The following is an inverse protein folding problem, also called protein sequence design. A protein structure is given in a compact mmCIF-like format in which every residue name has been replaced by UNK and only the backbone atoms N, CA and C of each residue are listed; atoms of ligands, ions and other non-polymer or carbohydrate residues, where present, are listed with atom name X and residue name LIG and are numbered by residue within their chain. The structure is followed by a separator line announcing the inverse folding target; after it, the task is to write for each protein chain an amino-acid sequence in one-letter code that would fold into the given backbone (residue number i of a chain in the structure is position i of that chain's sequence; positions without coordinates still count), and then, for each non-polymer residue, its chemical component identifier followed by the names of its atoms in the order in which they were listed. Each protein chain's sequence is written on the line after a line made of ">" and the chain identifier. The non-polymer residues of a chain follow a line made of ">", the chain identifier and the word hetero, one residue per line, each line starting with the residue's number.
data_IF_207858108007
#
_entry.id   IF_207858108007
#
_cell.length_a   1.000
_cell.length_b   1.000
_cell.length_c   1.000
_cell.angle_alpha   90.00
_cell.angle_beta   90.00
_cell.angle_gamma   90.00
#
_symmetry.space_group_name_H-M   'P 1'
#
loop_
_entity.id
_entity.type
_entity.pdbx_description
1 polymer ?
#
# COMPACT_ATOMS: atom_id res chain seq x y z
N UNK A 1 -27.80 -10.93 10.90
CA UNK A 1 -26.64 -10.54 9.70
C UNK A 1 -25.61 -11.42 9.05
N UNK A 2 -25.36 -11.73 8.35
CA UNK A 2 -25.03 -12.30 7.44
C UNK A 2 -23.14 -11.87 7.79
N UNK A 3 -22.09 -12.13 8.79
CA UNK A 3 -21.13 -11.39 8.87
C UNK A 3 -20.20 -11.66 7.27
N UNK A 4 -20.12 -10.59 6.43
CA UNK A 4 -19.54 -10.81 5.20
C UNK A 4 -17.85 -11.40 5.36
N UNK A 5 -17.24 -12.30 4.36
CA UNK A 5 -16.27 -12.84 4.37
C UNK A 5 -15.43 -11.50 4.25
N UNK A 6 -14.27 -12.04 5.01
CA UNK A 6 -13.27 -10.73 4.91
C UNK A 6 -12.03 -10.62 3.71
N UNK A 7 -12.10 -9.55 2.70
CA UNK A 7 -11.03 -9.45 2.33
C UNK A 7 -9.91 -8.34 2.31
N UNK A 8 -8.96 -8.64 2.37
CA UNK A 8 -7.71 -8.30 2.13
C UNK A 8 -7.58 -7.18 1.43
N UNK A 9 -6.96 -5.90 1.12
CA UNK A 9 -6.70 -4.38 0.39
C UNK A 9 -5.20 -4.68 1.04
N UNK A 10 -4.61 -4.55 -0.09
CA UNK A 10 -2.81 -3.77 0.65
C UNK A 10 -2.51 -2.41 -0.57
N UNK A 11 -2.41 -1.61 -0.35
CA UNK A 11 -1.74 -0.82 -1.03
C UNK A 11 -0.79 -0.15 -0.77
N UNK A 12 0.42 -0.13 -1.22
CA UNK A 12 2.13 0.35 -1.12
C UNK A 12 2.01 1.65 -1.48
N UNK A 13 2.72 2.62 -1.21
CA UNK A 13 3.10 3.65 -1.77
C UNK A 13 1.71 4.56 -2.23
N UNK A 14 0.84 4.63 -0.82
CA UNK A 14 -0.34 5.13 -1.19
C UNK A 14 -0.37 6.72 -1.85
N UNK A 15 0.57 7.42 -1.60
CA UNK A 15 0.55 8.43 -2.37
C UNK A 15 1.10 8.65 -4.23
N UNK A 16 1.41 7.83 -4.42
CA UNK A 16 1.32 7.09 -6.09
C UNK A 16 -0.02 6.95 -6.62
N UNK A 17 -1.12 6.86 -5.60
CA UNK A 17 -2.69 5.93 -6.12
C UNK A 17 -3.76 7.92 -6.70
N UNK A 18 -3.42 8.81 -5.93
CA UNK A 18 -3.41 10.19 -5.72
C UNK A 18 -5.34 9.70 -5.83
N UNK A 19 -6.23 10.71 -6.45
CA UNK A 19 -7.36 11.29 -6.43
C UNK A 19 -8.10 10.12 -6.63
N UNK A 20 -7.60 9.25 -8.06
CA UNK A 20 -8.69 8.09 -8.98
C UNK A 20 -9.26 7.65 -8.13
N UNK A 21 -8.84 6.71 -6.77
CA UNK A 21 -9.40 5.86 -5.62
C UNK A 21 -10.29 6.71 -5.08
N UNK A 22 -11.57 6.54 -4.83
CA UNK A 22 -12.13 6.60 -3.14
C UNK A 22 -11.58 5.82 -1.99
N UNK A 23 -10.44 6.12 -1.47
CA UNK A 23 -9.45 5.16 -0.80
C UNK A 23 -10.17 5.74 0.80
N UNK A 24 -10.80 7.36 0.62
CA UNK A 24 -11.62 7.68 2.16
C UNK A 24 -12.97 7.24 1.79
N UNK A 25 -14.05 6.53 1.19
CA UNK A 25 -14.81 6.26 1.41
C UNK A 25 -14.45 4.78 1.61
N UNK A 26 -13.32 3.94 1.36
CA UNK A 26 -13.18 2.66 1.63
C UNK A 26 -12.92 2.56 3.11
N UNK A 27 -11.98 3.46 3.57
CA UNK A 27 -11.61 3.42 5.15
C UNK A 27 -12.67 3.85 6.01
N UNK A 28 -14.14 4.68 5.50
CA UNK A 28 -14.75 4.95 6.38
C UNK A 28 -15.96 4.10 6.46
N UNK A 29 -16.09 3.04 5.37
CA UNK A 29 -17.43 2.29 4.88
C UNK A 29 -16.81 0.69 4.79
N UNK A 30 -15.53 0.65 3.84
CA UNK A 30 -15.25 -0.54 3.60
C UNK A 30 -15.35 -1.97 4.59
N UNK A 31 -15.10 -1.77 6.02
CA UNK A 31 -15.32 -2.78 6.96
C UNK A 31 -16.60 -3.22 7.04
N UNK A 32 -17.52 -2.18 6.82
CA UNK A 32 -19.02 -2.90 6.79
C UNK A 32 -19.42 -3.99 5.66
N UNK A 33 -18.52 -4.28 4.53
CA UNK A 33 -18.43 -5.23 3.84
C UNK A 33 -17.28 -6.11 3.74
N UNK A 34 -16.63 -6.47 4.59
CA UNK A 34 -15.82 -7.16 4.98
C UNK A 34 -14.02 -6.08 4.77
N UNK A 35 -13.71 -5.59 4.35
CA UNK A 35 -12.76 -5.25 3.70
C UNK A 35 -12.12 -4.70 4.81
N UNK A 36 -10.64 -5.05 4.68
CA UNK A 36 -9.71 -5.15 5.74
C UNK A 36 -8.27 -4.52 4.92
N UNK A 37 -8.12 -3.05 5.64
CA UNK A 37 -6.69 -2.18 4.46
C UNK A 37 -5.26 -1.79 5.26
N UNK A 38 -4.59 -2.43 4.61
CA UNK A 38 -3.39 -2.15 4.58
C UNK A 38 -2.95 -1.10 4.18
N UNK A 39 -2.07 -0.26 4.32
CA UNK A 39 -1.98 1.18 3.81
C UNK A 39 -0.63 1.74 4.03
N UNK A 40 0.30 1.74 3.18
CA UNK A 40 1.62 1.87 3.39
C UNK A 40 2.12 3.25 2.67
N UNK A 41 2.75 4.05 3.09
CA UNK A 41 2.82 5.66 2.68
C UNK A 41 4.49 5.90 3.21
N UNK A 42 5.35 6.41 2.43
CA UNK A 42 6.82 6.95 2.83
C UNK A 42 6.57 8.17 3.66
N UNK A 43 5.36 9.21 3.09
CA UNK A 43 5.28 10.13 3.88
C UNK A 43 3.72 10.67 3.99
N UNK A 44 3.35 11.54 5.03
CA UNK A 44 2.06 12.25 5.11
C UNK A 44 2.15 13.57 4.63
N UNK A 45 3.20 14.12 4.65
CA UNK A 45 3.68 15.96 3.55
C UNK A 45 2.96 15.08 2.59
N UNK A 46 4.01 14.21 2.14
CA UNK A 46 4.15 13.87 0.60
C UNK A 46 2.69 13.88 0.12
N UNK A 47 1.86 12.88 0.80
CA UNK A 47 0.49 12.70 0.26
C UNK A 47 -0.63 13.97 0.36
N UNK A 48 -0.38 14.92 1.13
CA UNK A 48 -0.62 16.46 1.86
C UNK A 48 -0.33 16.92 0.31
N UNK A 49 0.95 17.42 -0.61
CA UNK A 49 1.69 18.05 -1.48
C UNK A 49 0.15 17.52 -2.74
N UNK A 50 -0.30 16.14 -2.53
CA UNK A 50 -1.36 15.66 -4.01
C UNK A 50 -2.41 16.65 -3.74
N UNK A 51 -3.06 17.23 -4.57
CA UNK A 51 -4.41 17.78 -5.16
C UNK A 51 -5.67 16.72 -4.39
N UNK A 52 -6.44 17.03 -3.47
CA UNK A 52 -7.62 15.87 -2.57
C UNK A 52 -7.28 15.02 -1.80
N UNK A 53 -5.45 14.97 -1.52
CA UNK A 53 -5.37 14.10 -0.83
C UNK A 53 -5.33 14.29 0.86
N UNK A 54 -5.60 15.17 1.08
CA UNK A 54 -5.54 16.00 2.64
C UNK A 54 -6.47 15.35 3.53
N UNK A 55 -7.81 14.83 2.34
CA UNK A 55 -9.29 14.17 3.25
C UNK A 55 -8.77 12.91 3.16
N UNK A 56 -7.97 12.40 2.38
CA UNK A 56 -7.73 10.69 2.68
C UNK A 56 -6.41 10.59 3.68
N UNK A 57 -5.20 11.81 3.84
CA UNK A 57 -4.65 11.53 5.24
C UNK A 57 -5.50 11.78 6.64
N UNK A 58 -6.11 12.76 6.35
CA UNK A 58 -7.38 12.56 7.66
C UNK A 58 -8.01 11.53 7.56
N UNK A 59 -8.72 10.45 6.52
CA UNK A 59 -9.35 9.42 7.24
C UNK A 59 -8.44 8.71 7.26
N UNK A 60 -7.15 8.22 6.91
CA UNK A 60 -6.46 7.59 7.16
C UNK A 60 -6.04 7.19 8.71
N UNK A 61 -5.74 8.61 9.16
CA UNK A 61 -5.47 8.84 10.86
C UNK A 61 -6.76 8.30 11.72
N UNK A 62 -7.95 8.67 10.85
CA UNK A 62 -8.86 8.66 11.87
C UNK A 62 -9.56 7.12 12.06
N UNK A 63 -9.33 6.64 11.10
CA UNK A 63 -10.57 5.29 10.71
C UNK A 63 -9.43 4.36 10.72
N UNK A 64 -8.25 4.26 10.47
CA UNK A 64 -7.34 3.24 10.94
C UNK A 64 -7.10 2.75 12.30
N UNK A 65 -7.51 1.71 12.74
CA UNK A 65 -7.00 0.77 13.98
C UNK A 65 -5.79 0.70 14.69
N UNK A 66 -4.72 0.48 13.80
CA UNK A 66 -3.71 -0.04 13.82
C UNK A 66 -2.61 1.06 13.14
N UNK A 67 -1.02 1.99 13.86
CA UNK A 67 -0.75 2.73 12.70
C UNK A 67 0.71 2.12 13.45
N UNK A 68 1.56 2.31 12.41
CA UNK A 68 3.11 2.26 12.35
C UNK A 68 4.07 2.94 12.20
N UNK A 69 4.87 3.77 12.99
CA UNK A 69 5.79 5.17 12.08
C UNK A 69 7.12 5.00 13.19
N UNK A 70 7.62 4.63 11.68
CA UNK A 70 8.92 4.50 11.18
C UNK A 70 9.32 5.36 11.24
N UNK A 71 11.12 6.00 11.56
CA UNK A 71 11.82 7.25 11.18
C UNK A 71 10.77 7.99 10.56
N UNK A 72 10.15 8.92 10.91
CA UNK A 72 9.66 10.04 9.87
C UNK A 72 10.86 10.95 8.92
N UNK A 73 9.85 11.11 8.05
CA UNK A 73 10.52 13.12 7.47
C UNK A 73 10.46 13.81 8.37
N UNK A 74 11.53 14.79 8.07
CA UNK A 74 11.39 15.80 9.02
C UNK A 74 9.80 16.64 8.92
N UNK A 75 9.35 17.04 8.03
CA UNK A 75 7.70 17.50 8.08
C UNK A 75 6.92 16.89 7.88
N UNK A 76 7.00 15.49 8.53
CA UNK A 76 5.73 14.82 9.41
C UNK A 76 6.30 14.64 11.03
N UNK A 77 7.47 15.19 11.26
CA UNK A 77 7.33 14.71 12.90
C UNK A 77 6.82 15.54 13.83
N UNK A 78 6.28 16.30 13.76
CA UNK A 78 5.84 17.39 14.34
C UNK A 78 4.32 16.74 14.29
N UNK A 79 3.50 16.65 13.20
CA UNK A 79 2.18 15.73 13.22
C UNK A 79 2.33 14.25 14.14
N UNK A 80 3.51 13.54 13.55
CA UNK A 80 3.79 12.08 14.31
C UNK A 80 3.97 12.06 16.01
N UNK A 81 4.59 13.03 16.41
CA UNK A 81 4.90 13.87 17.74
C UNK A 81 3.91 14.05 18.26
N UNK A 82 2.55 14.35 17.84
CA UNK A 82 1.11 15.30 18.04
C UNK A 82 0.38 13.83 18.19
N UNK A 83 0.17 12.68 17.46
CA UNK A 83 -0.43 11.93 17.34
C UNK A 83 0.20 11.09 18.33
N UNK A 84 1.39 10.73 18.73
CA UNK A 84 2.01 9.75 19.33
C UNK A 84 1.67 10.74 20.82
N UNK A 85 1.48 11.87 21.16
CA UNK A 85 1.71 12.27 22.29
C UNK A 85 -0.02 12.56 23.12
N UNK A 86 -0.77 12.57 22.26
CA UNK A 86 -2.35 12.84 22.59
C UNK A 86 -2.86 11.74 23.32
N UNK A 87 -2.23 10.50 23.19
CA UNK A 87 -2.83 9.33 24.07
C UNK A 87 -2.43 8.85 24.97
N UNK A 88 -1.26 9.85 26.26
CA UNK A 88 -0.64 9.49 27.11
C UNK A 88 0.50 10.76 27.38
N UNK A 89 0.59 11.11 28.61
CA UNK A 89 1.92 11.97 28.67
C UNK A 89 3.11 11.18 28.76
N UNK A 90 3.96 10.93 27.65
CA UNK A 90 5.04 10.74 27.13
C UNK A 90 5.91 11.87 27.30
N UNK A 91 7.24 11.30 28.32
CA UNK A 91 7.97 12.36 27.96
C UNK A 91 8.74 12.56 26.14
N UNK A 92 9.99 12.88 26.41
CA UNK A 92 10.64 13.10 25.22
C UNK A 92 10.09 11.57 23.97
N UNK A 93 9.20 11.70 22.79
CA UNK A 93 9.01 10.98 21.49
C UNK A 93 10.38 11.21 21.02
N UNK A 94 11.13 10.10 21.08
CA UNK A 94 12.15 9.91 20.09
C UNK A 94 11.53 9.49 18.81
N UNK A 95 11.48 10.34 17.44
CA UNK A 95 11.46 10.39 16.09
C UNK A 95 12.95 9.45 15.17
N UNK A 96 13.73 9.63 16.11
CA UNK A 96 15.00 8.91 15.32
C UNK A 96 15.46 7.79 15.91
N UNK A 97 14.51 6.58 15.43
CA UNK A 97 14.16 5.40 15.43
C UNK A 97 15.97 4.85 14.92
N UNK A 98 16.33 3.39 15.53
CA UNK A 98 17.30 2.23 14.63
C UNK A 98 16.41 1.90 13.63
N UNK A 99 17.21 1.33 12.65
CA UNK A 99 16.45 -0.12 11.47
C UNK A 99 15.65 -0.46 11.71
N UNK A 100 14.68 -1.09 11.82
CA UNK A 100 13.63 -2.08 11.76
C UNK A 100 13.08 -1.66 13.24
N UNK A 101 13.15 -0.50 14.21
CA UNK A 101 12.28 0.18 15.25
C UNK A 101 11.62 0.86 14.41
N UNK A 102 9.59 0.67 14.92
CA UNK A 102 8.74 1.49 15.13
C UNK A 102 8.20 2.01 16.19
N UNK A 103 7.51 2.94 16.30
CA UNK A 103 6.22 3.29 17.36
C UNK A 103 5.15 2.42 16.59
N UNK A 104 4.57 1.57 17.52
CA UNK A 104 3.13 1.29 17.14
C UNK A 104 1.82 1.81 17.92
N UNK A 105 1.14 2.04 17.37
CA UNK A 105 -0.34 2.43 18.69
C UNK A 105 -1.32 1.78 17.82
N UNK A 106 -2.64 1.07 18.81
CA UNK A 106 -3.54 0.37 18.41
C UNK A 106 -4.47 0.80 18.98
N UNK A 107 -5.98 0.78 18.73
CA UNK A 107 -7.00 0.99 19.13
C UNK A 107 -7.57 -0.31 19.46
N UNK A 108 -8.06 -0.35 20.81
CA UNK A 108 -9.01 -1.44 21.31
C UNK A 108 -10.00 -1.27 22.38
N UNK A 109 -11.23 -1.52 21.66
CA UNK A 109 -12.48 -1.24 22.26
C UNK A 109 -12.34 0.05 22.51
N UNK A 110 -12.80 0.60 21.05
CA UNK A 110 -12.66 2.31 20.90
C UNK A 110 -11.57 3.14 21.46
N UNK A 111 -10.60 2.52 22.30
CA UNK A 111 -9.81 3.17 22.73
C UNK A 111 -8.49 3.06 22.40
N UNK A 112 -7.61 4.54 22.09
CA UNK A 112 -6.02 4.28 21.58
C UNK A 112 -5.24 4.10 22.92
N UNK A 113 -5.08 2.55 23.05
CA UNK A 113 -3.75 2.30 23.63
C UNK A 113 -2.36 3.39 23.73
N UNK A 114 -1.77 3.48 24.60
CA UNK A 114 -0.21 4.02 24.86
C UNK A 114 0.60 3.28 23.93
N UNK A 115 1.19 4.43 22.58
CA UNK A 115 2.12 4.05 21.90
C UNK A 115 3.36 3.22 22.24
N UNK A 116 3.99 2.23 21.64
CA UNK A 116 4.88 1.39 21.68
C UNK A 116 6.22 1.13 20.85
N UNK A 117 7.10 1.17 21.14
CA UNK A 117 7.87 0.68 20.58
C UNK A 117 8.38 -0.10 20.61
N UNK A 118 8.44 -0.42 19.30
CA UNK A 118 8.10 -2.24 18.54
C UNK A 118 9.30 -2.08 17.67
N UNK A 119 10.37 -3.47 17.61
CA UNK A 119 11.34 -3.62 16.87
C UNK A 119 10.51 -5.07 15.38
N UNK A 120 10.69 -4.58 14.46
CA UNK A 120 9.68 -5.51 13.55
C UNK A 120 11.25 -6.62 13.26
N UNK A 121 10.86 -7.93 13.27
CA UNK A 121 11.99 -9.21 12.82
C UNK A 121 12.33 -8.81 10.77
N UNK A 122 12.93 -9.03 10.63
CA UNK A 122 13.05 -9.00 9.08
C UNK A 122 12.54 -10.80 8.77
N UNK A 123 11.36 -10.70 7.55
CA UNK A 123 11.50 -12.02 7.22
C UNK A 123 12.27 -13.11 6.98
N UNK A 124 12.45 -14.39 7.23
CA UNK A 124 13.41 -15.16 6.61
C UNK A 124 13.20 -15.62 5.67
N UNK A 125 14.35 -15.77 5.09
CA UNK A 125 14.81 -16.69 3.62
C UNK A 125 13.93 -17.98 2.91
N UNK A 126 14.03 -18.12 4.36
CA UNK A 126 13.12 -19.80 4.29
C UNK A 126 12.00 -19.55 4.19
N UNK A 127 11.49 -18.03 4.98
CA UNK A 127 9.83 -17.98 5.03
C UNK A 127 9.27 -17.26 3.65
N UNK A 128 10.10 -16.68 3.00
CA UNK A 128 10.25 -15.83 1.80
C UNK A 128 9.53 -17.11 0.71
N UNK A 129 10.53 -17.99 0.86
CA UNK A 129 9.96 -19.10 -0.27
C UNK A 129 9.02 -19.93 -0.02
N UNK A 130 8.40 -19.57 1.71
CA UNK A 130 7.08 -20.88 1.67
C UNK A 130 6.03 -19.90 0.86
N UNK A 131 6.14 -18.14 0.89
CA UNK A 131 5.09 -17.11 0.58
C UNK A 131 5.05 -17.40 -0.73
N UNK A 132 6.50 -17.48 -1.83
CA UNK A 132 6.36 -17.77 -3.30
C UNK A 132 5.68 -19.01 -3.59
N UNK A 133 5.89 -19.70 -2.91
CA UNK A 133 5.42 -21.37 -2.95
C UNK A 133 3.61 -21.13 -2.73
N UNK A 134 3.36 -20.87 -1.78
CA UNK A 134 1.97 -20.67 -1.96
C UNK A 134 1.29 -19.53 -2.84
N UNK A 135 1.95 -18.30 -2.80
CA UNK A 135 1.45 -17.86 -3.95
C UNK A 135 1.20 -18.73 -5.45
N UNK A 136 2.26 -19.41 -5.88
CA UNK A 136 2.04 -19.81 -6.85
C UNK A 136 1.32 -21.00 -7.11
N UNK A 137 1.35 -21.91 -5.83
CA UNK A 137 -0.06 -22.84 -5.48
C UNK A 137 -1.04 -22.98 -5.95
N UNK A 138 -1.54 -21.61 -5.06
CA UNK A 138 -3.06 -20.90 -5.31
C UNK A 138 -3.00 -20.22 -7.17
N UNK A 139 -2.18 -19.60 -7.40
CA UNK A 139 -1.77 -19.22 -8.99
C UNK A 139 -2.76 -20.58 -9.74
N UNK A 140 -1.90 -21.83 -9.89
CA UNK A 140 -2.09 -22.98 -10.42
C UNK A 140 -3.19 -23.49 -10.02
N UNK A 141 -3.74 -23.36 -8.54
CA UNK A 141 -5.16 -23.88 -8.29
C UNK A 141 -6.34 -23.64 -9.09
N UNK A 142 -5.96 -21.59 -9.47
CA UNK A 142 -7.05 -21.31 -9.77
C UNK A 142 -6.84 -20.41 -11.15
N UNK A 143 -6.45 -20.73 -12.09
CA UNK A 143 -5.31 -20.33 -13.56
C UNK A 143 -6.59 -19.11 -14.01
N UNK A 144 -7.81 -19.34 -13.73
CA UNK A 144 -9.10 -18.45 -14.14
C UNK A 144 -9.36 -17.03 -13.40
N UNK A 145 -8.82 -17.11 -12.46
CA UNK A 145 -8.16 -15.71 -11.02
C UNK A 145 -7.33 -14.92 -11.71
N UNK A 146 -6.42 -15.59 -12.29
CA UNK A 146 -5.31 -15.16 -12.46
C UNK A 146 -4.53 -14.64 -13.79
N UNK A 147 -4.55 -13.63 -14.24
CA UNK A 147 -3.74 -13.52 -15.63
C UNK A 147 -2.53 -13.05 -15.10
N UNK A 148 -1.24 -13.54 -15.65
CA UNK A 148 0.12 -13.20 -16.01
C UNK A 148 -0.10 -11.88 -16.79
N UNK A 149 0.80 -10.85 -16.00
CA UNK A 149 1.08 -9.57 -16.17
C UNK A 149 1.68 -9.91 -17.73
N UNK A 150 2.41 -10.58 -18.08
CA UNK A 150 2.82 -10.90 -19.50
C UNK A 150 1.85 -11.03 -20.80
N UNK A 151 0.78 -12.54 -20.59
CA UNK A 151 -0.08 -12.81 -20.67
C UNK A 151 -0.96 -11.41 -21.21
N UNK A 152 -1.50 -10.53 -19.82
CA UNK A 152 -2.37 -9.58 -20.17
C UNK A 152 -1.38 -8.15 -20.92
N UNK A 153 -0.49 -8.08 -20.97
CA UNK A 153 0.33 -7.16 -21.91
C UNK A 153 0.49 -7.88 -23.55
N UNK A 154 0.58 -8.54 -23.63
CA UNK A 154 0.13 -9.48 -24.93
C UNK A 154 -0.82 -9.53 -24.98
N UNK A 155 -1.81 -9.62 -24.61
CA UNK A 155 -3.56 -9.50 -25.28
C UNK A 155 -3.59 -8.46 -25.61
N UNK A 156 -3.36 -7.25 -24.50
CA UNK A 156 -3.74 -5.81 -24.60
C UNK A 156 -2.93 -5.13 -26.27
N UNK A 157 -1.49 -5.59 -26.31
CA UNK A 157 -0.58 -5.41 -27.37
C UNK A 157 -1.00 -5.91 -28.77
N UNK A 158 -1.76 -6.96 -28.65
CA UNK A 158 -2.67 -7.92 -29.89
C UNK A 158 -3.81 -7.11 -30.16
N UNK A 159 -4.45 -6.60 -29.19
CA UNK A 159 -5.82 -5.51 -29.41
C UNK A 159 -5.03 -4.28 -29.99
N UNK A 160 -4.52 -3.68 -29.70
CA UNK A 160 -3.73 -2.32 -30.59
C UNK A 160 -3.32 -2.78 -31.48
N UNK A 161 -2.92 -3.71 -31.59
CA UNK A 161 -1.95 -4.02 -33.19
C UNK A 161 -3.34 -4.39 -34.24
N UNK A 162 -4.47 -4.55 -33.65
CA UNK A 162 -5.31 -4.57 -34.53
C UNK A 162 -6.17 -3.09 -34.92
N UNK A 163 -6.30 -2.46 -34.47
CA UNK A 163 -6.79 -1.02 -33.86
C UNK A 163 -5.91 0.12 -34.71
N UNK A 164 -4.40 0.17 -34.74
CA UNK A 164 -3.93 1.03 -35.87
C UNK A 164 -3.42 0.52 -37.18
N UNK A 165 -2.79 1.30 -38.32
CA UNK A 165 -2.50 1.11 -39.02
C UNK A 165 -1.35 0.23 -39.14
N UNK A 166 -1.03 -0.04 -39.88
CA UNK A 166 0.25 -1.24 -40.17
C UNK A 166 1.93 -0.61 -39.86
N UNK A 167 1.76 0.54 -40.83
CA UNK A 167 2.98 1.98 -40.77
C UNK A 167 3.10 2.16 -39.30
N UNK A 168 1.99 2.55 -38.36
CA UNK A 168 2.33 2.93 -36.49
C UNK A 168 2.63 1.55 -35.94
N UNK A 169 2.12 0.27 -36.57
CA UNK A 169 2.49 -0.70 -35.69
C UNK A 169 3.94 -1.50 -35.83
N UNK A 170 4.85 -1.12 -36.75
CA UNK A 170 5.72 -1.26 -37.16
C UNK A 170 6.76 -0.50 -36.07
N UNK A 171 6.10 1.16 -35.50
CA UNK A 171 6.79 1.85 -34.69
C UNK A 171 6.56 1.29 -33.67
N UNK A 172 5.52 0.99 -33.42
CA UNK A 172 5.45 0.14 -32.04
C UNK A 172 6.52 -0.90 -31.38
N UNK A 173 6.91 -1.91 -33.07
CA UNK A 173 7.29 -2.70 -32.58
C UNK A 173 9.22 -2.23 -32.26
N UNK A 174 9.23 -1.51 -33.06
CA UNK A 174 10.89 -0.77 -32.71
C UNK A 174 10.82 -0.06 -31.56
N UNK A 175 10.24 0.84 -31.00
CA UNK A 175 9.62 1.05 -30.08
C UNK A 175 10.60 0.21 -28.64
N UNK A 176 9.33 -0.88 -28.56
CA UNK A 176 9.58 -2.05 -27.57
C UNK A 176 10.81 -2.99 -27.77
N UNK A 177 11.36 -2.89 -28.38
CA UNK A 177 12.46 -3.38 -28.85
C UNK A 177 13.38 -3.03 -28.51
N UNK A 178 13.71 -1.44 -28.83
CA UNK A 178 14.27 -0.66 -28.06
C UNK A 178 15.10 -0.55 -26.95
N UNK A 179 13.63 -0.55 -25.77
CA UNK A 179 13.42 -0.34 -24.35
C UNK A 179 14.22 -1.61 -23.72
N UNK A 180 13.36 -2.61 -24.24
CA UNK A 180 14.37 -3.98 -23.61
C UNK A 180 15.82 -4.09 -23.84
N UNK A 181 16.54 -3.40 -24.89
CA UNK A 181 18.11 -3.79 -24.98
C UNK A 181 18.67 -2.79 -23.98
N UNK A 182 18.26 -2.06 -23.16
CA UNK A 182 18.63 -1.46 -22.37
C UNK A 182 18.57 -1.67 -21.01
N UNK A 183 17.68 -2.44 -20.83
CA UNK A 183 17.29 -3.44 -19.53
C UNK A 183 17.97 -4.86 -18.41
N UNK A 184 18.96 -4.85 -19.98
CA UNK A 184 19.87 -6.09 -19.63
C UNK A 184 21.69 -5.98 -19.53
#
# INVERSE_FOLDING_TARGET
>A
ALNPVPYYFVIDEAQEIGTGMRLESMLSEGAKFGARMFVLSQSLAMMRKIEGMEAVVQSLLANTSTQAFFSPDPEDADTIRAILSSSHRYGDITLDLPTLHCWLRARVAMHWQPPTLARIEPVKRSEQQIVQRVIREVIEAHPEDYVLAGDWVDGALGAIRKMIPPSVSMLLDELLTAEWSHAN
#
